data_IF_693471686002
#
_entry.id   IF_693471686002
#
_cell.length_a   1.000
_cell.length_b   1.000
_cell.length_c   1.000
_cell.angle_alpha   90.00
_cell.angle_beta   90.00
_cell.angle_gamma   90.00
#
_symmetry.space_group_name_H-M   'P 1'
#
loop_
_entity.id
_entity.type
_entity.pdbx_description
1 polymer ?
#
# COMPACT_ATOMS: atom_id res chain seq x y z
N UNK A 1 -62.61 -18.28 -26.08
CA UNK A 1 -63.53 -17.18 -26.35
C UNK A 1 -63.01 -16.13 -27.04
N UNK A 2 -63.07 -16.45 -28.15
CA UNK A 2 -64.48 -15.76 -29.17
C UNK A 2 -64.45 -13.43 -28.32
N UNK A 3 -64.78 -13.27 -29.79
CA UNK A 3 -64.41 -12.93 -31.54
C UNK A 3 -64.15 -11.23 -31.28
N UNK A 4 -63.68 -11.37 -32.81
CA UNK A 4 -63.33 -11.07 -33.99
C UNK A 4 -63.77 -9.81 -34.25
N UNK A 5 -63.90 -8.91 -35.29
CA UNK A 5 -63.74 -8.91 -36.92
C UNK A 5 -63.21 -7.57 -37.24
N UNK A 6 -62.08 -7.75 -38.25
CA UNK A 6 -62.07 -7.33 -39.97
C UNK A 6 -62.20 -6.26 -40.21
N UNK A 7 -61.79 -5.35 -42.12
CA UNK A 7 -61.26 -6.34 -42.55
C UNK A 7 -60.79 -5.18 -43.55
N UNK A 8 -59.48 -4.85 -43.77
CA UNK A 8 -59.26 -4.58 -45.88
C UNK A 8 -58.60 -4.18 -46.02
N UNK A 9 -56.96 -4.41 -46.88
CA UNK A 9 -56.49 -4.84 -47.55
C UNK A 9 -56.79 -4.09 -49.02
N UNK A 10 -55.93 -3.82 -49.78
CA UNK A 10 -55.36 -4.50 -51.19
C UNK A 10 -54.11 -3.63 -51.76
N UNK A 11 -53.21 -3.59 -51.77
CA UNK A 11 -51.40 -4.34 -52.75
C UNK A 11 -51.03 -3.72 -53.59
N UNK A 12 -49.73 -4.16 -53.87
CA UNK A 12 -48.83 -3.94 -54.70
C UNK A 12 -48.19 -2.94 -55.01
N UNK A 13 -46.87 -2.84 -55.55
CA UNK A 13 -46.64 -1.71 -56.91
C UNK A 13 -44.65 -1.75 -56.78
N UNK A 14 -43.88 -2.77 -56.66
CA UNK A 14 -42.54 -1.88 -56.89
C UNK A 14 -42.29 -2.13 -58.52
N UNK A 15 -41.68 -1.71 -59.26
CA UNK A 15 -40.42 -1.78 -60.06
C UNK A 15 -39.32 -0.59 -59.52
N UNK A 16 -38.29 -0.93 -60.11
CA UNK A 16 -36.87 -1.01 -60.35
C UNK A 16 -36.34 0.53 -61.07
N UNK A 17 -34.93 0.58 -60.54
CA UNK A 17 -34.08 1.87 -61.48
C UNK A 17 -34.45 2.93 -62.54
N UNK A 18 -33.51 3.37 -62.38
CA UNK A 18 -32.46 4.18 -63.66
C UNK A 18 -31.95 5.73 -62.57
N UNK A 19 -30.76 5.71 -62.36
CA UNK A 19 -30.23 7.07 -62.26
C UNK A 19 -29.65 7.64 -63.69
N UNK A 20 -28.68 8.47 -64.37
CA UNK A 20 -27.70 9.33 -63.02
C UNK A 20 -28.04 10.80 -63.68
N UNK A 21 -27.36 11.88 -63.05
CA UNK A 21 -26.70 12.76 -63.88
C UNK A 21 -27.00 14.13 -62.97
N UNK A 22 -25.98 14.89 -62.59
CA UNK A 22 -25.88 16.35 -62.39
C UNK A 22 -25.42 17.43 -63.18
N UNK A 23 -26.04 18.53 -63.12
CA UNK A 23 -24.78 19.13 -63.06
C UNK A 23 -25.23 20.77 -62.39
N UNK A 24 -24.02 21.08 -61.70
CA UNK A 24 -23.59 22.50 -61.04
C UNK A 24 -24.92 24.10 -61.42
N UNK A 25 -24.99 24.45 -60.69
CA UNK A 25 -24.00 25.79 -60.31
C UNK A 25 -24.66 26.78 -59.48
N UNK A 26 -23.91 27.57 -59.02
CA UNK A 26 -24.19 28.33 -57.51
C UNK A 26 -24.07 29.56 -57.84
N UNK A 27 -24.39 30.82 -57.06
CA UNK A 27 -23.26 31.90 -56.21
C UNK A 27 -23.32 31.79 -54.72
N UNK A 28 -22.13 32.07 -54.40
CA UNK A 28 -22.10 32.67 -53.44
C UNK A 28 -22.77 33.89 -52.38
N UNK A 29 -22.45 34.15 -50.91
CA UNK A 29 -22.13 35.21 -50.52
C UNK A 29 -21.63 34.71 -48.88
N UNK A 30 -20.61 35.31 -48.50
CA UNK A 30 -19.88 35.19 -47.34
C UNK A 30 -20.28 35.59 -46.40
N UNK A 31 -20.39 35.11 -44.92
CA UNK A 31 -20.03 36.30 -43.57
C UNK A 31 -19.07 35.28 -42.78
N UNK A 32 -18.12 35.73 -42.44
CA UNK A 32 -17.36 35.99 -41.56
C UNK A 32 -17.68 35.43 -40.23
N UNK A 33 -16.98 34.91 -39.18
CA UNK A 33 -17.99 34.50 -38.09
C UNK A 33 -15.86 33.94 -37.40
N UNK A 34 -14.49 34.58 -36.79
CA UNK A 34 -13.90 33.90 -36.35
C UNK A 34 -14.03 33.17 -34.75
N UNK A 35 -13.58 31.72 -34.29
CA UNK A 35 -13.68 31.65 -33.01
C UNK A 35 -12.17 31.11 -32.71
N UNK A 36 -11.97 31.13 -31.60
CA UNK A 36 -10.37 31.09 -31.41
C UNK A 36 -10.07 29.82 -30.71
N UNK A 37 -8.39 29.78 -31.36
CA UNK A 37 -7.75 27.95 -30.82
C UNK A 37 -7.18 28.20 -29.81
N UNK A 38 -7.90 27.40 -28.81
CA UNK A 38 -7.43 27.14 -27.65
C UNK A 38 -7.55 25.82 -26.86
N UNK A 39 -7.66 25.17 -27.84
CA UNK A 39 -7.58 23.61 -27.97
C UNK A 39 -7.00 22.55 -28.43
N UNK A 40 -5.50 22.33 -28.56
CA UNK A 40 -4.60 21.88 -29.16
C UNK A 40 -2.97 21.81 -29.01
N UNK A 41 -2.81 21.52 -27.98
CA UNK A 41 -0.92 21.74 -27.78
C UNK A 41 -0.84 21.03 -26.73
N UNK A 42 -1.18 19.89 -26.15
CA UNK A 42 0.09 18.87 -25.08
C UNK A 42 0.01 17.43 -25.64
N UNK A 43 0.45 17.09 -26.66
CA UNK A 43 0.85 15.89 -27.09
C UNK A 43 1.50 15.93 -28.38
N UNK A 44 2.28 16.74 -28.89
CA UNK A 44 3.78 16.19 -29.33
C UNK A 44 4.95 17.06 -29.18
N UNK A 45 5.62 17.16 -28.40
CA UNK A 45 7.10 17.23 -28.01
C UNK A 45 7.40 16.39 -27.03
N UNK A 46 7.82 15.14 -27.25
CA UNK A 46 8.89 14.71 -26.51
C UNK A 46 9.34 13.30 -28.10
N UNK A 47 9.97 13.88 -29.25
CA UNK A 47 10.67 12.52 -29.74
C UNK A 47 11.62 13.84 -30.88
N UNK A 48 12.90 14.05 -30.96
CA UNK A 48 13.73 14.46 -31.65
C UNK A 48 14.97 16.20 -30.77
N UNK A 49 15.99 15.12 -31.07
CA UNK A 49 17.26 15.98 -30.85
C UNK A 49 17.83 16.05 -29.36
N UNK A 50 19.06 15.33 -29.10
CA UNK A 50 19.97 14.91 -29.82
C UNK A 50 21.03 16.42 -29.78
N UNK A 51 21.58 16.87 -28.63
CA UNK A 51 22.79 18.08 -28.85
C UNK A 51 23.74 17.82 -27.63
N UNK A 52 24.39 17.17 -27.75
CA UNK A 52 25.92 17.42 -27.05
C UNK A 52 25.96 18.61 -25.70
N UNK A 53 26.16 18.03 -24.40
CA UNK A 53 27.01 19.25 -23.54
C UNK A 53 27.72 18.66 -23.24
N UNK A 54 29.24 19.76 -23.93
CA UNK A 54 30.84 19.19 -23.48
C UNK A 54 30.89 19.17 -21.59
N UNK A 55 31.21 18.21 -21.33
CA UNK A 55 31.84 18.37 -19.52
C UNK A 55 33.02 18.70 -19.71
N UNK A 56 33.09 20.36 -18.84
CA UNK A 56 34.18 20.78 -18.77
C UNK A 56 34.37 20.32 -17.11
N UNK A 57 35.51 19.94 -17.42
CA UNK A 57 36.03 19.44 -16.09
C UNK A 57 36.63 20.29 -15.68
N UNK A 58 36.52 20.74 -13.90
CA UNK A 58 37.27 21.82 -13.37
C UNK A 58 36.97 21.46 -11.79
N UNK A 59 37.72 20.52 -11.36
CA UNK A 59 38.18 20.01 -9.99
C UNK A 59 38.76 21.55 -9.25
N UNK A 60 38.08 21.78 -7.66
CA UNK A 60 38.31 22.47 -7.02
C UNK A 60 37.95 21.72 -5.86
N UNK A 61 39.20 20.87 -5.21
CA UNK A 61 39.00 20.43 -4.16
C UNK A 61 38.85 21.60 -2.84
N UNK A 62 38.55 22.28 -2.14
CA UNK A 62 38.93 22.69 -0.98
C UNK A 62 38.26 21.91 0.32
N UNK A 63 39.46 21.50 1.45
CA UNK A 63 39.04 20.88 2.53
C UNK A 63 39.14 21.72 3.63
N UNK A 64 37.90 21.81 3.86
CA UNK A 64 37.80 22.37 4.89
C UNK A 64 37.36 21.63 6.38
N UNK A 65 38.28 21.05 6.95
CA UNK A 65 38.54 20.95 8.30
C UNK A 65 37.72 21.51 8.88
N UNK A 66 36.67 20.93 9.50
CA UNK A 66 35.90 21.22 10.84
C UNK A 66 36.70 20.61 12.18
N UNK A 67 37.14 21.77 12.57
CA UNK A 67 37.28 21.55 14.09
C UNK A 67 36.36 21.24 15.38
N UNK A 68 36.48 20.43 16.07
CA UNK A 68 35.17 20.19 17.28
C UNK A 68 35.38 21.60 18.06
N UNK A 69 34.03 21.96 18.03
CA UNK A 69 33.71 23.17 19.28
C UNK A 69 33.75 22.41 20.51
N UNK A 70 35.16 23.31 21.02
CA UNK A 70 35.03 22.66 22.49
C UNK A 70 33.43 23.36 22.95
N UNK A 71 33.41 21.77 23.87
CA UNK A 71 31.43 22.23 24.92
C UNK A 71 32.11 22.11 26.37
N UNK A 72 32.29 23.90 26.88
CA UNK A 72 32.44 23.51 28.26
C UNK A 72 31.40 23.08 29.50
N UNK A 73 31.90 22.22 29.84
CA UNK A 73 30.86 22.01 30.89
C UNK A 73 31.32 22.08 32.33
N UNK A 74 31.07 22.89 33.19
CA UNK A 74 30.99 22.99 33.79
C UNK A 74 30.75 21.76 35.09
N UNK A 75 31.91 21.79 35.99
CA UNK A 75 31.83 20.88 36.87
C UNK A 75 30.96 21.29 37.96
N UNK A 76 29.88 20.64 38.60
CA UNK A 76 29.45 20.81 40.15
C UNK A 76 29.44 19.56 40.44
N UNK A 77 29.88 19.36 41.34
CA UNK A 77 29.79 17.87 42.95
C UNK A 77 29.26 18.19 43.66
N UNK A 78 28.11 16.69 43.24
CA UNK A 78 27.24 16.58 44.30
C UNK A 78 27.08 15.07 44.68
N UNK A 79 27.23 14.28 45.84
CA UNK A 79 27.60 13.28 46.30
C UNK A 79 25.96 12.47 46.39
N UNK A 80 26.45 10.87 46.19
CA UNK A 80 25.68 9.89 46.69
C UNK A 80 25.37 9.58 48.16
N UNK A 81 24.33 9.48 48.24
CA UNK A 81 24.11 9.01 49.82
C UNK A 81 24.22 7.37 50.45
N UNK A 82 25.85 7.72 51.53
CA UNK A 82 25.66 5.92 51.94
C UNK A 82 24.77 5.96 53.22
N UNK A 83 23.89 4.67 53.36
CA UNK A 83 23.19 4.07 54.11
C UNK A 83 23.94 2.68 54.64
N UNK A 84 24.13 3.02 56.15
CA UNK A 84 25.25 1.92 56.91
C UNK A 84 24.14 0.43 57.07
N UNK A 85 25.31 0.10 57.06
CA UNK A 85 24.43 -1.46 57.99
C UNK A 85 25.58 -2.06 58.75
N UNK A 86 25.43 -2.22 60.05
CA UNK A 86 26.32 -2.43 60.99
C UNK A 86 26.72 -3.68 61.15
N UNK A 87 28.12 -4.05 61.12
CA UNK A 87 28.36 -5.81 61.45
C UNK A 87 29.09 -5.87 62.64
N UNK A 88 28.79 -6.57 63.44
CA UNK A 88 29.27 -6.93 64.68
C UNK A 88 30.26 -8.88 64.38
N UNK A 89 31.21 -8.58 64.84
CA UNK A 89 31.75 -9.42 65.20
C UNK A 89 31.40 -11.27 66.01
N UNK A 90 32.10 -12.36 65.50
CA UNK A 90 32.71 -12.96 66.54
C UNK A 90 32.83 -14.30 65.53
N UNK A 91 34.48 -14.71 65.80
CA UNK A 91 34.97 -15.87 65.71
C UNK A 91 34.39 -17.35 64.87
N UNK A 92 35.11 -17.76 64.24
CA UNK A 92 35.77 -19.66 63.88
C UNK A 92 35.68 -20.52 65.23
N UNK A 93 35.44 -21.80 65.37
CA UNK A 93 36.75 -22.57 64.76
C UNK A 93 35.87 -24.10 64.37
N UNK A 94 36.91 -24.66 63.69
CA UNK A 94 36.96 -26.14 63.03
C UNK A 94 36.13 -27.16 63.35
N UNK A 95 35.26 -28.40 62.69
CA UNK A 95 35.91 -29.58 62.17
C UNK A 95 34.52 -30.09 61.92
N UNK A 96 35.02 -31.05 60.37
CA UNK A 96 34.04 -32.32 60.11
C UNK A 96 33.22 -32.37 59.60
N UNK A 97 33.57 -33.19 58.21
CA UNK A 97 32.58 -33.61 57.04
C UNK A 97 31.95 -34.70 57.74
N UNK A 98 30.15 -34.39 57.04
CA UNK A 98 29.83 -35.64 56.70
C UNK A 98 28.67 -35.58 55.73
N UNK A 99 28.56 -36.08 54.56
CA UNK A 99 27.71 -36.05 53.41
C UNK A 99 25.97 -36.22 53.71
N UNK A 100 25.20 -35.55 52.73
CA UNK A 100 24.23 -35.90 52.07
C UNK A 100 24.03 -35.51 50.77
N UNK A 101 24.47 -36.31 49.53
CA UNK A 101 24.24 -35.90 47.96
C UNK A 101 22.19 -36.02 48.22
N UNK A 102 21.90 -35.42 46.97
CA UNK A 102 22.25 -35.69 45.30
C UNK A 102 20.81 -35.13 44.83
N UNK A 103 21.43 -34.14 43.38
CA UNK A 103 19.99 -33.95 42.55
C UNK A 103 20.57 -33.21 41.03
N UNK A 104 21.48 -32.14 41.87
CA UNK A 104 22.08 -31.37 40.12
C UNK A 104 22.76 -31.57 39.28
N UNK A 105 23.49 -32.94 39.09
CA UNK A 105 24.49 -33.57 38.44
C UNK A 105 24.04 -34.06 37.15
N UNK A 106 23.08 -34.41 37.07
CA UNK A 106 22.21 -35.56 35.79
C UNK A 106 22.04 -34.28 34.71
N UNK A 107 21.46 -33.02 35.18
CA UNK A 107 20.92 -32.41 33.70
C UNK A 107 21.99 -31.48 32.92
N UNK A 108 23.32 -31.62 33.22
CA UNK A 108 24.28 -31.13 32.88
C UNK A 108 24.81 -32.18 31.65
N UNK A 109 25.85 -33.02 32.02
CA UNK A 109 26.25 -34.09 31.35
C UNK A 109 25.64 -34.51 30.21
N UNK A 110 23.83 -35.08 30.08
CA UNK A 110 23.28 -35.05 29.11
C UNK A 110 23.15 -33.68 27.84
N UNK A 111 23.17 -32.76 28.20
CA UNK A 111 23.27 -31.32 27.28
C UNK A 111 24.38 -31.50 26.41
N UNK A 112 25.82 -31.77 27.28
CA UNK A 112 26.96 -32.10 26.74
C UNK A 112 27.15 -32.74 25.33
N UNK A 113 26.58 -34.18 25.78
CA UNK A 113 26.65 -35.11 24.82
C UNK A 113 25.49 -35.05 23.77
N UNK A 114 24.61 -34.22 24.11
CA UNK A 114 23.48 -34.00 22.44
C UNK A 114 24.49 -33.10 21.74
N UNK A 115 24.45 -32.44 22.43
CA UNK A 115 25.20 -30.38 21.19
C UNK A 115 26.63 -31.40 20.54
N UNK A 116 26.64 -32.32 20.20
CA UNK A 116 27.67 -33.31 19.30
C UNK A 116 27.08 -33.73 18.08
N UNK A 117 25.89 -33.79 18.52
CA UNK A 117 24.67 -34.60 17.35
C UNK A 117 24.39 -34.01 16.55
N UNK A 118 24.33 -34.12 14.87
CA UNK A 118 23.69 -33.53 13.83
C UNK A 118 22.22 -32.77 13.82
N UNK A 119 21.09 -33.43 15.21
CA UNK A 119 20.17 -32.96 15.94
C UNK A 119 19.95 -31.42 16.17
N UNK A 120 21.24 -30.66 16.38
CA UNK A 120 21.00 -29.54 16.85
C UNK A 120 21.30 -28.64 15.44
N UNK A 121 21.31 -29.07 14.49
CA UNK A 121 21.51 -28.14 13.06
C UNK A 121 20.52 -27.33 13.32
N UNK A 122 19.84 -25.91 13.33
CA UNK A 122 18.86 -25.11 13.82
C UNK A 122 18.63 -24.77 11.93
N UNK A 123 18.25 -24.92 11.06
CA UNK A 123 18.05 -24.69 9.56
C UNK A 123 17.14 -23.87 9.57
N UNK A 124 16.18 -23.17 10.68
CA UNK A 124 14.81 -22.13 10.60
C UNK A 124 15.17 -21.47 11.58
N UNK A 125 15.93 -20.46 11.93
CA UNK A 125 16.04 -19.04 13.53
C UNK A 125 16.01 -18.51 12.12
N UNK A 126 15.49 -17.23 13.06
CA UNK A 126 15.45 -15.76 12.54
C UNK A 126 16.95 -15.10 12.57
N UNK A 127 17.25 -14.31 11.49
CA UNK A 127 18.57 -14.40 11.45
C UNK A 127 18.54 -13.10 12.66
N UNK A 128 19.61 -12.99 13.54
CA UNK A 128 20.22 -12.95 14.65
C UNK A 128 19.58 -13.19 15.84
N UNK A 129 18.96 -14.37 15.69
CA UNK A 129 18.69 -14.97 16.93
C UNK A 129 18.94 -16.35 17.32
N UNK A 130 20.18 -16.89 16.73
CA UNK A 130 21.39 -17.72 16.93
C UNK A 130 21.58 -17.99 18.47
N UNK A 131 22.13 -16.90 19.54
CA UNK A 131 22.27 -17.01 20.34
C UNK A 131 21.18 -16.88 21.69
N UNK A 132 19.82 -17.40 21.11
CA UNK A 132 18.77 -17.10 21.81
C UNK A 132 18.29 -18.97 22.16
N UNK A 133 17.76 -19.29 23.21
CA UNK A 133 17.34 -20.71 22.93
C UNK A 133 15.88 -20.49 22.45
N UNK A 134 15.86 -21.42 21.24
CA UNK A 134 14.46 -21.83 20.22
C UNK A 134 13.13 -21.16 20.67
N UNK A 135 13.06 -22.01 21.96
CA UNK A 135 12.07 -21.71 22.89
C UNK A 135 11.38 -20.71 23.27
N UNK A 136 11.93 -19.72 23.25
CA UNK A 136 11.92 -18.30 23.78
C UNK A 136 11.73 -17.33 22.36
N UNK A 137 12.32 -17.87 21.34
CA UNK A 137 12.53 -16.43 20.11
C UNK A 137 11.02 -16.29 18.95
N UNK A 138 10.09 -15.22 19.62
CA UNK A 138 9.19 -14.61 18.62
C UNK A 138 9.34 -14.39 17.50
N UNK A 139 9.24 -15.00 16.59
CA UNK A 139 9.82 -14.32 15.21
C UNK A 139 8.96 -13.80 14.33
N UNK A 140 7.17 -13.11 15.04
CA UNK A 140 6.64 -12.13 14.66
C UNK A 140 5.95 -11.24 15.82
N UNK A 141 5.07 -10.56 15.17
CA UNK A 141 4.58 -9.32 16.20
C UNK A 141 3.09 -8.87 15.70
N UNK A 142 2.19 -8.14 16.39
CA UNK A 142 1.27 -7.88 15.85
C UNK A 142 0.56 -6.72 16.55
N UNK A 143 -0.43 -6.25 16.44
CA UNK A 143 -0.78 -4.62 16.73
C UNK A 143 -1.81 -4.37 18.27
N UNK A 144 -1.82 -6.22 18.43
CA UNK A 144 -3.04 -5.97 19.85
C UNK A 144 -2.94 -5.41 20.15
N UNK A 145 -3.62 -4.31 21.14
CA UNK A 145 -3.47 -3.90 22.94
C UNK A 145 -2.81 -4.73 23.57
N UNK A 146 -1.87 -4.73 24.58
CA UNK A 146 -2.11 -5.28 25.81
C UNK A 146 -2.39 -4.41 27.08
N UNK A 147 -2.45 -4.55 28.22
CA UNK A 147 -3.03 -4.10 28.77
C UNK A 147 -1.94 -3.94 30.15
N UNK A 148 -1.59 -2.91 30.65
CA UNK A 148 -0.35 -2.16 31.82
C UNK A 148 -0.50 -3.56 32.96
N UNK A 149 -0.89 -4.23 33.04
CA UNK A 149 -0.73 -4.90 34.12
C UNK A 149 -2.14 -5.97 34.14
N UNK A 150 -1.84 -7.06 35.41
CA UNK A 150 -2.45 -8.10 35.34
C UNK A 150 -1.65 -9.85 34.93
N UNK A 151 -2.52 -10.79 35.12
CA UNK A 151 -1.30 -11.74 34.69
C UNK A 151 -1.53 -11.99 33.06
N UNK A 152 -0.60 -12.06 32.09
CA UNK A 152 -0.39 -12.16 30.53
C UNK A 152 -1.15 -13.92 30.42
N UNK A 153 -0.31 -14.83 31.44
CA UNK A 153 -1.23 -16.05 31.23
C UNK A 153 -1.99 -16.77 31.62
N UNK A 154 -3.30 -15.82 32.22
CA UNK A 154 -4.80 -16.34 31.66
C UNK A 154 -5.79 -15.55 30.29
N UNK A 155 -4.41 -15.40 29.41
CA UNK A 155 -5.52 -14.57 28.33
C UNK A 155 -4.90 -15.74 27.57
N UNK A 156 -3.80 -16.56 27.17
CA UNK A 156 -3.66 -17.71 26.39
C UNK A 156 -4.61 -18.58 25.59
N UNK A 157 -5.92 -18.76 26.81
CA UNK A 157 -6.86 -20.04 26.19
C UNK A 157 -8.17 -19.40 25.23
N UNK A 158 -8.03 -18.22 25.10
CA UNK A 158 -9.31 -17.83 24.23
C UNK A 158 -8.50 -17.59 22.53
N UNK A 159 -8.45 -18.62 21.58
CA UNK A 159 -8.83 -18.54 20.05
C UNK A 159 -9.26 -17.27 20.24
N UNK A 160 -8.23 -16.33 18.91
CA UNK A 160 -9.05 -14.95 18.53
C UNK A 160 -9.34 -14.74 17.29
N UNK A 161 -10.93 -14.72 16.94
CA UNK A 161 -10.81 -14.38 15.51
C UNK A 161 -10.09 -14.24 14.64
N UNK A 162 -9.36 -14.66 13.59
CA UNK A 162 -8.61 -13.62 12.47
C UNK A 162 -9.63 -12.72 12.33
N UNK A 163 -9.01 -11.37 12.00
CA UNK A 163 -9.02 -10.04 11.71
C UNK A 163 -8.31 -9.94 10.23
N UNK A 164 -8.80 -8.42 9.65
CA UNK A 164 -8.62 -7.88 8.32
C UNK A 164 -7.74 -6.60 9.23
N UNK A 165 -6.74 -5.99 8.52
CA UNK A 165 -6.05 -4.86 8.84
C UNK A 165 -6.54 -3.86 7.82
N UNK A 166 -6.85 -2.97 8.43
CA UNK A 166 -7.50 -1.56 7.30
C UNK A 166 -6.31 -0.23 7.84
N UNK A 167 -6.25 0.15 6.87
CA UNK A 167 -4.49 1.24 7.11
C UNK A 167 -4.89 2.30 6.07
N UNK A 168 -5.04 3.35 6.38
CA UNK A 168 -5.32 4.84 5.76
C UNK A 168 -4.56 6.00 6.13
N UNK A 169 -3.80 6.40 4.99
CA UNK A 169 -2.93 7.86 5.20
C UNK A 169 -4.47 9.06 5.62
N UNK A 170 -4.59 9.74 6.52
CA UNK A 170 -5.14 10.56 6.58
C UNK A 170 -4.68 11.85 7.32
N UNK A 171 -5.37 13.07 6.51
CA UNK A 171 -5.36 14.16 7.15
C UNK A 171 -6.49 14.51 7.76
N UNK A 172 -6.20 15.60 8.99
CA UNK A 172 -7.62 16.42 9.34
C UNK A 172 -8.48 16.56 8.75
N UNK A 173 -8.76 17.43 7.64
CA UNK A 173 -9.37 18.13 6.53
C UNK A 173 -10.21 16.88 6.02
N UNK A 174 -10.19 15.61 6.06
CA UNK A 174 -10.69 14.40 5.67
C UNK A 174 -11.21 13.72 6.20
N UNK A 175 -11.55 14.32 7.94
CA UNK A 175 -11.86 12.99 9.04
C UNK A 175 -13.18 12.89 9.07
N UNK A 176 -14.46 13.82 8.34
CA UNK A 176 -16.02 13.10 7.85
C UNK A 176 -15.52 11.92 6.84
N UNK A 177 -14.98 12.39 5.77
CA UNK A 177 -15.06 11.20 5.02
C UNK A 177 -14.63 9.47 5.49
N UNK A 178 -13.40 9.84 6.50
CA UNK A 178 -13.00 8.64 6.98
C UNK A 178 -13.67 8.44 8.06
N UNK A 179 -14.43 9.09 8.63
CA UNK A 179 -15.38 8.79 9.38
C UNK A 179 -16.02 7.42 8.94
N UNK A 180 -17.25 8.10 7.85
CA UNK A 180 -17.90 7.50 7.24
C UNK A 180 -17.43 6.03 6.61
N UNK A 181 -15.85 6.68 6.46
CA UNK A 181 -15.36 5.10 5.90
C UNK A 181 -15.36 3.95 6.71
N UNK A 182 -14.57 4.54 8.32
CA UNK A 182 -14.33 3.82 8.89
C UNK A 182 -15.64 2.78 9.81
N UNK A 183 -16.93 3.23 9.70
CA UNK A 183 -18.20 3.17 10.28
C UNK A 183 -18.81 2.07 9.27
N UNK A 184 -18.22 1.25 8.22
CA UNK A 184 -18.35 0.35 7.40
C UNK A 184 -17.59 -0.85 7.95
N UNK A 185 -16.36 -0.84 8.55
CA UNK A 185 -15.87 -1.64 8.96
C UNK A 185 -15.96 -2.30 10.73
N UNK A 186 -16.59 -3.61 11.05
CA UNK A 186 -16.47 -3.67 12.73
C UNK A 186 -15.35 -4.12 12.93
N UNK A 187 -15.55 -3.78 14.31
CA UNK A 187 -14.11 -3.68 15.06
C UNK A 187 -13.76 -4.81 15.69
N UNK A 188 -14.80 -6.08 15.67
CA UNK A 188 -14.57 -7.43 16.20
C UNK A 188 -14.05 -8.55 14.69
N UNK A 189 -13.95 -7.54 13.59
CA UNK A 189 -13.63 -8.05 12.29
C UNK A 189 -11.94 -7.42 11.59
N UNK A 190 -12.10 -6.14 12.12
CA UNK A 190 -11.34 -5.03 11.55
C UNK A 190 -10.49 -4.59 12.62
N UNK A 191 -8.68 -4.67 12.98
CA UNK A 191 -8.28 -3.43 13.14
C UNK A 191 -7.95 -2.28 12.40
N UNK A 192 -8.28 -0.92 12.68
CA UNK A 192 -8.31 0.16 12.36
C UNK A 192 -6.83 0.69 12.40
N UNK A 193 -5.74 1.33 11.33
CA UNK A 193 -4.75 2.19 11.74
C UNK A 193 -4.66 3.27 10.54
N UNK A 194 -4.14 4.40 11.14
CA UNK A 194 -4.30 5.51 11.03
C UNK A 194 -2.61 6.32 10.71
N UNK A 195 -2.42 6.40 9.59
CA UNK A 195 -1.63 7.19 9.20
C UNK A 195 -1.39 8.86 9.19
N UNK A 196 -1.24 9.71 10.40
CA UNK A 196 -1.15 11.05 10.25
C UNK A 196 -0.47 11.77 8.95
N UNK A 197 -0.19 11.88 7.78
CA UNK A 197 1.25 12.44 7.53
C UNK A 197 0.58 14.45 7.62
N UNK A 198 -0.53 14.90 8.37
CA UNK A 198 -0.52 15.90 8.38
C UNK A 198 0.04 16.01 10.06
N UNK A 199 0.28 15.48 11.20
CA UNK A 199 0.77 14.91 12.35
C UNK A 199 -0.84 15.58 13.33
N UNK A 200 -1.95 15.43 12.33
CA UNK A 200 -3.13 16.16 13.66
C UNK A 200 -3.58 14.95 13.97
N UNK A 201 -3.83 14.60 15.53
CA UNK A 201 -4.09 13.21 16.23
C UNK A 201 -5.29 13.81 17.22
N UNK A 202 -4.62 14.62 17.71
CA UNK A 202 -5.80 14.86 19.05
C UNK A 202 -7.37 15.15 18.19
N UNK A 203 -7.85 16.11 17.26
CA UNK A 203 -8.95 16.15 16.38
C UNK A 203 -9.50 14.71 16.18
N UNK A 204 -8.72 13.75 16.01
CA UNK A 204 -9.40 12.20 16.02
C UNK A 204 -10.12 11.58 16.88
N UNK A 205 -9.49 12.02 18.39
CA UNK A 205 -10.18 11.80 19.60
C UNK A 205 -11.42 12.28 19.95
N UNK A 206 -12.41 12.83 19.08
CA UNK A 206 -13.59 13.15 19.11
C UNK A 206 -14.66 12.38 18.62
N UNK A 207 -13.75 11.18 18.07
CA UNK A 207 -14.48 10.00 17.57
C UNK A 207 -14.38 8.57 18.29
N UNK A 208 -15.60 7.99 18.87
CA UNK A 208 -15.15 7.25 20.19
C UNK A 208 -14.32 5.92 19.83
N UNK A 209 -14.82 5.88 18.18
CA UNK A 209 -13.80 4.42 17.44
C UNK A 209 -12.40 4.61 17.34
N UNK A 210 -11.71 5.82 17.27
CA UNK A 210 -10.59 6.45 17.46
C UNK A 210 -9.41 5.84 18.21
N UNK A 211 -10.17 5.68 19.62
CA UNK A 211 -9.24 5.28 20.73
C UNK A 211 -9.09 3.05 20.87
N UNK A 212 -9.70 2.99 19.63
CA UNK A 212 -9.51 1.59 19.41
C UNK A 212 -8.55 1.68 18.48
N UNK A 213 -8.12 2.60 17.66
CA UNK A 213 -7.13 2.84 16.07
C UNK A 213 -6.06 2.72 16.65
N UNK A 214 -4.61 2.57 15.59
CA UNK A 214 -3.52 2.74 15.91
C UNK A 214 -3.23 3.98 15.05
N UNK A 215 -2.49 4.74 15.68
CA UNK A 215 -2.42 6.06 15.35
C UNK A 215 -0.79 5.90 15.11
N UNK A 216 -0.13 6.25 13.89
CA UNK A 216 1.04 6.62 13.65
C UNK A 216 1.26 7.93 12.83
N UNK A 217 2.33 8.69 13.55
CA UNK A 217 2.24 10.49 13.12
C UNK A 217 3.90 10.65 12.41
N UNK A 218 3.82 10.96 11.43
CA UNK A 218 4.84 11.73 10.50
C UNK A 218 4.19 12.24 9.64
N UNK A 219 4.97 13.61 9.83
CA UNK A 219 4.83 14.89 9.11
C UNK A 219 5.12 14.59 7.74
N UNK A 220 4.37 15.30 6.70
CA UNK A 220 4.52 15.36 5.26
C UNK A 220 5.54 14.26 4.76
N UNK A 221 4.83 12.68 5.29
CA UNK A 221 5.37 11.36 4.54
C UNK A 221 3.88 10.85 3.63
N UNK A 222 4.33 9.68 2.67
CA UNK A 222 3.13 9.29 1.93
C UNK A 222 2.76 8.28 2.46
N UNK A 223 1.63 7.25 1.95
CA UNK A 223 0.82 6.02 2.19
C UNK A 223 2.09 5.08 2.14
N UNK A 224 2.93 5.04 1.10
CA UNK A 224 3.48 3.88 1.12
C UNK A 224 4.95 4.42 1.91
N UNK A 225 5.45 5.21 1.90
CA UNK A 225 6.45 5.79 3.18
C UNK A 225 5.88 4.73 4.61
N UNK A 226 4.65 5.05 4.91
CA UNK A 226 4.14 4.52 6.01
C UNK A 226 4.26 3.14 5.70
N UNK A 227 3.41 2.51 5.08
CA UNK A 227 3.01 1.22 4.59
C UNK A 227 4.66 0.64 4.23
N UNK A 228 5.93 0.88 4.19
CA UNK A 228 6.83 0.27 4.21
C UNK A 228 7.30 0.05 5.52
N UNK A 229 7.45 1.02 6.41
CA UNK A 229 7.95 1.18 8.10
C UNK A 229 7.40 0.29 8.99
N UNK A 230 5.88 0.95 8.98
CA UNK A 230 5.04 0.26 9.90
C UNK A 230 3.75 -0.42 9.20
N UNK A 231 4.25 -1.36 8.16
CA UNK A 231 3.19 -2.41 7.48
C UNK A 231 4.47 -3.52 7.47
N UNK A 232 5.20 -4.02 8.53
CA UNK A 232 6.26 -5.05 7.78
C UNK A 232 5.44 -6.52 8.12
N UNK A 233 5.88 -7.26 7.14
CA UNK A 233 5.08 -8.48 6.60
C UNK A 233 4.83 -9.21 8.30
N UNK A 234 6.07 -9.71 8.76
CA UNK A 234 6.06 -10.25 10.14
C UNK A 234 5.23 -9.57 11.23
N UNK A 235 5.01 -8.54 11.06
CA UNK A 235 3.77 -7.80 12.28
C UNK A 235 2.73 -7.62 11.57
N UNK A 236 2.46 -8.05 10.54
CA UNK A 236 1.07 -8.15 9.96
C UNK A 236 0.42 -9.72 9.86
N UNK A 237 1.26 -10.31 10.60
CA UNK A 237 1.38 -12.08 10.15
C UNK A 237 0.06 -12.80 10.84
N UNK A 238 -0.47 -11.63 11.41
CA UNK A 238 -1.75 -12.44 11.92
C UNK A 238 -3.25 -12.04 11.23
N UNK A 239 -2.93 -10.48 10.36
CA UNK A 239 -4.26 -10.49 9.90
C UNK A 239 -4.47 -11.06 8.49
N UNK A 240 -5.39 -11.80 8.13
CA UNK A 240 -5.82 -12.29 6.47
C UNK A 240 -5.45 -11.63 5.35
N UNK A 241 -5.90 -10.31 5.65
CA UNK A 241 -6.33 -9.29 4.43
C UNK A 241 -5.62 -8.01 4.91
N UNK A 242 -4.82 -6.95 4.15
CA UNK A 242 -4.19 -5.95 4.71
C UNK A 242 -5.31 -4.87 3.32
N UNK A 243 -5.52 -3.66 3.89
CA UNK A 243 -6.69 -2.94 2.77
C UNK A 243 -5.09 -1.59 3.33
N UNK A 244 -4.67 -1.38 1.92
CA UNK A 244 -4.20 -0.21 2.31
C UNK A 244 -4.98 1.14 1.15
N UNK A 245 -5.63 1.90 2.01
CA UNK A 245 -6.91 2.75 0.84
C UNK A 245 -6.32 3.98 1.32
N UNK A 246 -6.81 5.04 0.10
CA UNK A 246 -6.50 6.37 0.21
C UNK A 246 -8.07 6.65 1.04
N UNK A 247 -7.65 7.90 1.63
CA UNK A 247 -8.67 9.28 2.65
C UNK A 247 -9.55 9.44 1.91
N UNK A 248 -9.80 9.56 0.75
CA UNK A 248 -10.70 10.46 -0.08
C UNK A 248 -11.77 9.49 -0.86
N UNK A 249 -12.37 8.55 -0.56
CA UNK A 249 -13.07 7.14 -0.64
C UNK A 249 -14.29 7.05 0.23
N UNK A 250 -15.44 7.24 -0.82
CA UNK A 250 -16.59 7.24 -0.37
C UNK A 250 -17.48 5.77 -0.29
N UNK A 251 -18.14 5.07 0.52
CA UNK A 251 -18.09 3.65 1.32
C UNK A 251 -19.49 3.11 1.04
N UNK A 252 -20.31 4.07 0.30
CA UNK A 252 -21.89 4.12 0.21
C UNK A 252 -22.34 2.71 -0.61
N UNK A 253 -21.67 2.27 -1.48
CA UNK A 253 -21.92 0.96 -2.06
C UNK A 253 -21.21 -0.14 -1.76
N UNK A 254 -20.50 -0.30 -0.66
CA UNK A 254 -19.65 -1.02 -0.45
C UNK A 254 -19.57 -1.57 1.11
N UNK A 255 -19.80 -3.00 1.49
CA UNK A 255 -19.80 -3.43 2.56
C UNK A 255 -18.27 -4.72 2.81
N UNK A 256 -17.72 -4.34 3.54
CA UNK A 256 -16.26 -5.06 3.50
C UNK A 256 -16.38 -6.79 3.79
N UNK A 257 -16.95 -7.25 4.31
CA UNK A 257 -17.63 -8.84 4.79
C UNK A 257 -18.09 -9.21 3.30
N UNK A 258 -18.95 -8.04 2.84
CA UNK A 258 -19.20 -8.90 1.39
C UNK A 258 -18.03 -9.46 0.32
N UNK A 259 -17.11 -7.81 0.24
CA UNK A 259 -15.83 -8.17 -0.08
C UNK A 259 -14.96 -8.70 0.00
N UNK A 260 -15.09 -9.26 1.55
CA UNK A 260 -14.03 -10.47 1.85
C UNK A 260 -15.04 -11.98 1.50
N UNK A 261 -16.09 -11.78 1.76
CA UNK A 261 -16.49 -13.57 1.14
C UNK A 261 -16.32 -13.38 -0.16
N UNK A 262 -16.44 -12.01 -1.19
CA UNK A 262 -16.06 -12.63 -3.24
C UNK A 262 -14.80 -13.52 -2.57
N UNK A 263 -13.36 -12.24 -2.54
CA UNK A 263 -12.65 -12.35 -2.72
C UNK A 263 -11.73 -13.79 -2.24
N UNK A 264 -12.22 -14.50 -0.88
CA UNK A 264 -11.73 -15.60 -0.78
C UNK A 264 -12.64 -16.20 -1.66
N UNK A 265 -13.85 -16.39 -2.27
CA UNK A 265 -14.31 -17.74 -2.75
C UNK A 265 -13.63 -17.23 -4.57
N UNK A 266 -13.20 -16.12 -5.07
CA UNK A 266 -12.78 -15.70 -6.38
C UNK A 266 -11.16 -16.17 -5.87
N UNK A 267 -10.45 -16.55 -4.99
CA UNK A 267 -8.90 -17.05 -4.95
C UNK A 267 -8.41 -15.17 -5.13
N UNK A 268 -8.65 -14.31 -4.98
CA UNK A 268 -8.72 -12.97 -5.09
C UNK A 268 -7.08 -12.70 -4.39
N UNK A 269 -6.00 -12.78 -4.14
CA UNK A 269 -4.79 -12.33 -3.26
C UNK A 269 -4.60 -11.23 -3.53
N UNK A 270 -4.38 -10.36 -4.26
CA UNK A 270 -4.61 -8.97 -4.62
C UNK A 270 -6.05 -8.28 -5.57
N UNK A 271 -6.59 -7.69 -4.78
CA UNK A 271 -7.99 -7.18 -5.56
C UNK A 271 -8.00 -5.24 -4.96
N UNK A 272 -9.13 -5.30 -5.51
CA UNK A 272 -10.10 -3.72 -4.89
C UNK A 272 -10.99 -3.90 -5.15
N UNK A 273 -12.35 -3.08 -5.15
CA UNK A 273 -13.25 -2.80 -5.06
C UNK A 273 -13.58 -1.86 -6.18
N UNK A 274 -14.24 -1.84 -7.07
CA UNK A 274 -15.03 -1.45 -8.40
C UNK A 274 -15.10 -0.20 -7.85
N UNK A 275 -14.53 0.86 -8.90
CA UNK A 275 -14.81 2.51 -9.27
C UNK A 275 -16.50 2.73 -9.71
N UNK A 276 -17.02 3.37 -8.91
CA UNK A 276 -18.70 4.04 -9.45
C UNK A 276 -18.02 4.64 -10.81
N UNK A 277 -18.94 4.98 -11.85
CA UNK A 277 -18.67 5.64 -12.67
C UNK A 277 -18.60 7.06 -12.49
N UNK A 278 -18.90 7.37 -11.27
CA UNK A 278 -18.59 8.87 -10.76
C UNK A 278 -17.35 9.46 -10.27
N UNK A 279 -16.80 7.99 -9.92
CA UNK A 279 -15.08 8.30 -9.77
C UNK A 279 -14.18 8.92 -10.57
N UNK A 280 -12.89 9.40 -9.89
CA UNK A 280 -11.93 9.76 -10.91
C UNK A 280 -11.37 8.64 -11.74
N UNK A 281 -11.24 8.25 -12.50
CA UNK A 281 -10.74 7.38 -13.31
C UNK A 281 -9.83 7.37 -14.01
N UNK A 282 -8.80 6.86 -13.48
CA UNK A 282 -6.93 6.71 -13.98
C UNK A 282 -7.04 6.07 -15.24
N UNK A 283 -7.77 4.74 -14.95
CA UNK A 283 -7.32 3.58 -15.25
C UNK A 283 -8.42 2.74 -15.58
N UNK A 284 -9.30 2.64 -16.89
CA UNK A 284 -10.35 1.80 -17.33
C UNK A 284 -10.89 0.64 -16.50
N UNK A 285 -9.70 -0.33 -16.65
CA UNK A 285 -9.64 -1.57 -15.65
C UNK A 285 -10.17 -1.61 -14.44
N UNK A 286 -10.51 -0.35 -13.45
CA UNK A 286 -10.81 -0.16 -12.05
C UNK A 286 -12.23 0.29 -12.01
N UNK A 287 -12.35 0.29 -13.53
CA UNK A 287 -14.24 1.09 -13.63
C UNK A 287 -14.87 -0.14 -13.85
N UNK A 288 -16.00 -0.16 -12.29
CA UNK A 288 -17.41 -0.99 -12.34
C UNK A 288 -18.24 -2.07 -13.56
N UNK A 289 -17.99 -2.96 -13.81
CA UNK A 289 -18.50 -3.37 -14.43
C UNK A 289 -20.04 -4.10 -14.12
N UNK A 290 -21.25 -3.38 -15.08
CA UNK A 290 -22.35 -3.59 -14.80
C UNK A 290 -23.01 -5.49 -15.13
N UNK A 291 -22.26 -6.03 -15.17
CA UNK A 291 -22.57 -7.46 -15.32
C UNK A 291 -21.30 -8.49 -14.59
N UNK A 292 -21.82 -9.17 -13.54
CA UNK A 292 -20.57 -10.02 -12.86
C UNK A 292 -20.61 -9.23 -11.43
N UNK A 293 -19.73 -10.34 -10.98
CA UNK A 293 -19.26 -9.63 -9.66
C UNK A 293 -18.07 -9.60 -9.68
N UNK A 294 -17.06 -10.17 -10.17
CA UNK A 294 -15.76 -9.56 -10.41
C UNK A 294 -15.10 -9.80 -11.85
N UNK A 295 -14.53 -8.54 -11.91
CA UNK A 295 -13.56 -8.66 -13.93
C UNK A 295 -12.06 -8.54 -13.22
N UNK A 296 -11.50 -9.15 -14.24
CA UNK A 296 -9.75 -8.97 -13.97
C UNK A 296 -9.02 -8.70 -15.49
N UNK A 297 -10.08 -8.12 -16.47
CA UNK A 297 -9.73 -7.86 -17.31
C UNK A 297 -10.95 -6.02 -18.16
N UNK A 298 -10.15 -5.83 -18.94
CA UNK A 298 -10.87 -4.38 -19.94
C UNK A 298 -10.50 -4.70 -21.29
N UNK A 299 -11.58 -4.28 -22.03
CA UNK A 299 -11.40 -4.27 -23.42
C UNK A 299 -11.01 -3.20 -24.22
N UNK A 300 -9.88 -2.86 -24.97
CA UNK A 300 -9.82 -1.39 -25.72
C UNK A 300 -9.31 -1.64 -26.98
N UNK A 301 -10.30 -1.04 -27.90
CA UNK A 301 -9.78 -1.51 -29.57
C UNK A 301 -9.50 -0.20 -29.98
N UNK A 302 -9.46 0.67 -29.11
CA UNK A 302 -9.45 2.44 -30.25
C UNK A 302 -8.45 3.18 -29.36
N UNK A 303 -7.24 3.67 -29.85
CA UNK A 303 -6.41 4.88 -29.31
C UNK A 303 -5.16 3.81 -29.10
N UNK A 304 -3.52 4.53 -28.71
CA UNK A 304 -2.57 3.55 -27.98
C UNK A 304 -2.75 2.57 -26.82
N UNK A 305 -2.12 1.65 -27.19
CA UNK A 305 -2.03 1.01 -26.20
C UNK A 305 -4.04 0.02 -26.14
N UNK A 306 -3.72 -1.00 -26.72
CA UNK A 306 -4.51 -2.28 -26.84
C UNK A 306 -4.98 -3.05 -26.27
N UNK A 307 -5.89 -3.46 -25.52
CA UNK A 307 -6.48 -4.16 -24.39
C UNK A 307 -7.23 -4.98 -25.38
N UNK A 308 -7.10 -6.47 -25.71
CA UNK A 308 -7.53 -7.43 -26.38
C UNK A 308 -6.99 -8.89 -25.56
N UNK A 309 -8.06 -10.02 -26.33
CA UNK A 309 -7.53 -11.55 -25.59
C UNK A 309 -6.22 -11.59 -25.10
N UNK A 310 -5.15 -11.51 -26.35
CA UNK A 310 -3.72 -11.59 -26.37
C UNK A 310 -2.77 -10.52 -24.78
N UNK A 311 -4.00 -9.92 -24.28
CA UNK A 311 -3.17 -9.03 -23.45
C UNK A 311 -2.94 -9.37 -22.01
N UNK A 312 -2.26 -9.84 -21.75
CA UNK A 312 -1.61 -11.01 -20.28
C UNK A 312 -1.28 -10.21 -19.53
N UNK A 313 -1.39 -8.74 -19.34
CA UNK A 313 -0.26 -8.15 -18.47
C UNK A 313 -1.02 -6.69 -17.99
N UNK A 314 -0.39 -5.81 -17.07
CA UNK A 314 -1.06 -4.91 -16.61
C UNK A 314 -0.84 -3.87 -17.69
N UNK A 315 -1.32 -2.49 -18.02
CA UNK A 315 -3.31 -2.53 -17.28
C UNK A 315 -4.24 -2.72 -17.88
N UNK A 316 -4.04 -3.71 -18.96
CA UNK A 316 -5.00 -4.46 -19.46
C UNK A 316 -6.25 -6.10 -18.52
N UNK A 317 -4.65 -6.98 -17.97
CA UNK A 317 -5.59 -8.14 -17.16
C UNK A 317 -4.90 -8.62 -15.89
N UNK A 318 -5.04 -8.78 -14.79
CA UNK A 318 -4.60 -8.92 -13.41
C UNK A 318 -4.24 -7.59 -13.14
N UNK A 319 -4.92 -6.87 -12.44
CA UNK A 319 -4.28 -5.52 -12.50
C UNK A 319 -5.49 -4.82 -11.33
N UNK A 320 -4.24 -4.08 -10.89
CA UNK A 320 -5.25 -2.91 -9.34
C UNK A 320 -4.21 -1.96 -9.26
N UNK A 321 -5.35 -0.39 -9.50
CA UNK A 321 -4.51 0.70 -8.77
C UNK A 321 -4.47 0.69 -7.27
N UNK A 322 -3.42 1.40 -6.75
CA UNK A 322 -2.99 1.80 -5.75
C UNK A 322 -3.54 2.39 -4.80
N UNK A 323 -5.12 3.36 -5.14
CA UNK A 323 -5.55 3.98 -4.28
C UNK A 323 -6.23 3.17 -3.18
N UNK A 324 -6.83 2.06 -3.30
CA UNK A 324 -7.75 1.11 -2.82
C UNK A 324 -7.33 -0.48 -2.85
N UNK A 325 -6.19 -1.10 -2.79
CA UNK A 325 -6.11 -1.96 -2.58
C UNK A 325 -5.65 -3.09 -1.36
N UNK A 326 -6.19 -4.15 -1.96
CA UNK A 326 -6.50 -5.29 -0.95
C UNK A 326 -5.42 -5.81 -0.75
N UNK A 327 -5.07 -6.63 0.01
CA UNK A 327 -3.58 -7.77 -0.24
C UNK A 327 -4.40 -8.83 0.62
N UNK A 328 -3.68 -10.19 0.26
CA UNK A 328 -3.92 -11.59 1.02
C UNK A 328 -2.02 -11.29 1.60
N UNK A 329 -2.28 -11.67 3.24
CA UNK A 329 -1.33 -11.98 3.96
C UNK A 329 0.09 -12.19 3.16
N UNK A 330 0.10 -13.33 2.16
CA UNK A 330 0.95 -13.76 1.72
C UNK A 330 1.42 -12.89 0.60
N UNK A 331 0.45 -12.10 -0.45
CA UNK A 331 0.42 -11.21 -1.70
C UNK A 331 1.35 -10.01 -0.73
N UNK A 332 0.83 -10.00 0.31
CA UNK A 332 1.56 -8.25 1.09
C UNK A 332 3.06 -8.65 1.20
N UNK A 333 3.37 -10.02 1.71
CA UNK A 333 4.74 -10.36 2.26
C UNK A 333 5.54 -10.27 0.66
N UNK A 334 5.37 -10.48 -0.03
CA UNK A 334 6.16 -10.41 -1.39
C UNK A 334 5.78 -8.59 -1.58
N UNK A 335 4.75 -8.31 -1.70
CA UNK A 335 4.34 -6.89 -2.46
C UNK A 335 5.39 -5.79 -1.23
N UNK A 336 5.47 -5.80 -0.49
CA UNK A 336 6.23 -5.22 0.73
C UNK A 336 8.02 -4.85 0.65
N UNK A 337 8.11 -6.15 0.02
CA UNK A 337 10.07 -6.14 -0.37
C UNK A 337 10.20 -5.26 -1.90
N UNK A 338 9.14 -4.99 -2.54
CA UNK A 338 9.18 -4.24 -3.76
C UNK A 338 9.30 -3.14 -3.56
N UNK A 339 8.58 -2.42 -2.39
CA UNK A 339 8.20 -1.15 -1.76
C UNK A 339 9.83 -0.60 -1.35
N UNK A 340 10.28 0.46 -2.60
CA UNK A 340 11.46 0.85 -2.59
C UNK A 340 11.69 1.90 -1.32
N UNK A 341 12.64 2.23 -0.38
CA UNK A 341 12.73 3.16 1.02
C UNK A 341 13.05 4.16 0.63
N UNK A 342 13.26 4.51 -0.44
CA UNK A 342 13.69 6.33 -1.28
C UNK A 342 12.45 6.54 -2.62
N UNK A 343 11.66 5.60 -2.96
CA UNK A 343 10.78 5.62 -3.85
C UNK A 343 9.49 5.96 -3.18
N UNK A 344 8.81 6.89 -2.59
CA UNK A 344 7.99 7.15 -1.35
C UNK A 344 6.42 7.14 -2.02
N UNK A 345 6.48 7.96 -3.25
CA UNK A 345 5.53 7.41 -4.37
C UNK A 345 4.59 6.43 -4.85
N UNK A 346 5.66 5.32 -4.97
CA UNK A 346 5.70 4.39 -5.26
C UNK A 346 5.09 4.08 -6.77
N UNK A 347 4.85 5.17 -7.51
CA UNK A 347 4.28 5.44 -8.89
C UNK A 347 5.02 3.83 -9.60
N UNK A 348 4.34 3.10 -10.32
CA UNK A 348 4.64 2.24 -11.47
C UNK A 348 4.99 0.47 -10.39
N UNK A 349 4.73 0.19 -8.87
CA UNK A 349 4.66 -0.46 -8.21
C UNK A 349 3.33 -1.39 -8.75
N UNK A 350 2.57 -0.57 -8.73
CA UNK A 350 0.87 -1.36 -9.51
C UNK A 350 1.14 -2.06 -10.93
N UNK A 351 2.10 -2.01 -11.40
CA UNK A 351 2.38 -2.85 -12.67
C UNK A 351 3.39 -3.95 -12.28
N UNK A 352 3.64 -4.18 -11.46
CA UNK A 352 4.33 -4.98 -10.49
C UNK A 352 3.71 -6.17 -9.57
N UNK A 353 2.59 -5.31 -9.13
CA UNK A 353 1.57 -5.97 -8.08
C UNK A 353 1.67 -7.33 -8.17
N UNK A 354 1.13 -7.94 -9.24
CA UNK A 354 0.64 -8.85 -10.17
C UNK A 354 1.98 -10.12 -9.71
N UNK A 355 3.43 -9.89 -9.86
CA UNK A 355 4.23 -10.78 -9.39
C UNK A 355 3.93 -11.71 -7.93
N UNK A 356 3.39 -10.35 -7.20
CA UNK A 356 3.39 -11.28 -6.21
C UNK A 356 1.70 -12.08 -5.65
N UNK A 357 1.30 -12.05 -6.40
CA UNK A 357 0.05 -12.76 -6.84
C UNK A 357 0.26 -14.29 -7.23
N UNK A 358 0.33 -15.31 -5.89
CA UNK A 358 0.27 -16.73 -6.26
C UNK A 358 0.25 -17.67 -7.49
N UNK A 359 0.71 -18.12 -8.04
CA UNK A 359 -0.04 -18.88 -9.27
C UNK A 359 -0.13 -17.85 -10.54
N UNK A 360 -1.45 -17.57 -11.40
CA UNK A 360 -1.64 -16.67 -12.92
C UNK A 360 -2.03 -15.41 -11.92
N UNK A 361 -1.42 -14.33 -12.55
CA UNK A 361 -1.89 -12.97 -12.11
C UNK A 361 -3.39 -12.66 -12.69
N UNK A 362 -3.33 -13.32 -13.94
CA UNK A 362 -4.73 -13.63 -14.58
C UNK A 362 -6.06 -14.21 -14.48
N UNK A 363 -5.78 -14.88 -12.55
CA UNK A 363 -6.94 -15.58 -11.91
C UNK A 363 -7.03 -14.75 -10.40
N UNK A 364 -5.58 -14.62 -10.01
CA UNK A 364 -5.47 -14.13 -8.61
C UNK A 364 -5.68 -12.42 -8.20
N UNK A 365 -5.64 -11.96 -9.39
CA UNK A 365 -5.52 -10.21 -9.27
C UNK A 365 -7.27 -9.68 -10.62
N UNK A 366 -7.79 -9.20 -9.26
CA UNK A 366 -8.84 -8.50 -9.83
C UNK A 366 -10.17 -7.49 -9.04
N UNK A 367 -11.03 -6.93 -9.81
CA UNK A 367 -11.87 -6.39 -8.91
C UNK A 367 -12.75 -6.55 -9.18
N UNK A 368 -13.58 -6.29 -7.82
CA UNK A 368 -14.57 -7.01 -7.26
C UNK A 368 -16.13 -6.02 -7.69
N UNK A 369 -16.77 -6.11 -8.79
CA UNK A 369 -18.01 -5.50 -9.45
C UNK A 369 -19.21 -5.14 -8.01
N UNK A 370 -19.52 -6.02 -7.65
CA UNK A 370 -20.70 -6.16 -7.05
C UNK A 370 -20.61 -5.25 -5.22
N UNK A 371 -18.94 -4.95 -5.19
CA UNK A 371 -18.69 -4.02 -3.85
C UNK A 371 -17.80 -2.74 -4.19
N UNK A 372 -18.70 -1.66 -4.51
CA UNK A 372 -17.44 -0.85 -5.23
C UNK A 372 -18.07 0.42 -4.64
N UNK A 373 -16.86 1.66 -4.99
CA UNK A 373 -16.40 2.28 -4.14
C UNK A 373 -16.31 3.77 -5.06
N UNK A 374 -16.74 5.31 -4.45
CA UNK A 374 -16.06 6.25 -5.11
C UNK A 374 -15.11 6.84 -4.55
N UNK A 375 -14.26 7.64 -5.36
CA UNK A 375 -12.87 7.58 -5.54
C UNK A 375 -13.17 9.65 -5.79
N UNK A 376 -12.76 10.31 -4.98
CA UNK A 376 -12.88 11.66 -4.91
C UNK A 376 -11.82 12.40 -5.92
N UNK A 377 -10.74 12.03 -5.61
CA UNK A 377 -9.51 12.39 -6.48
C UNK A 377 -9.04 13.55 -5.96
N UNK A 378 -9.40 13.63 -4.40
CA UNK A 378 -8.93 15.07 -3.59
C UNK A 378 -6.98 14.68 -3.48
N UNK A 379 -6.08 15.68 -4.08
CA UNK A 379 -4.83 16.22 -4.01
C UNK A 379 -4.80 16.30 -2.48
N UNK A 380 -4.34 15.56 -1.74
CA UNK A 380 -4.16 15.97 -0.46
C UNK A 380 -2.41 16.35 0.24
N UNK A 381 -1.59 15.48 -0.52
CA UNK A 381 -0.24 16.09 -0.73
C UNK A 381 0.10 17.25 -1.71
N UNK A 382 0.85 18.75 -0.68
CA UNK A 382 1.32 19.57 -1.51
C UNK A 382 0.48 20.97 -1.14
N UNK A 383 -0.48 20.42 -0.28
CA UNK A 383 -1.40 21.76 -0.05
C UNK A 383 -1.18 22.35 1.24
N UNK A 384 0.32 22.09 1.71
CA UNK A 384 0.85 23.71 2.69
C UNK A 384 -0.41 23.02 4.17
N UNK A 385 0.34 22.15 4.76
CA UNK A 385 -0.17 22.26 6.34
C UNK A 385 -0.09 23.36 7.02
N UNK A 386 -0.18 24.35 7.18
CA UNK A 386 -0.23 25.74 8.01
C UNK A 386 -0.49 26.98 7.30
N UNK A 387 -1.64 27.47 7.73
CA UNK A 387 -2.65 28.86 7.74
C UNK A 387 -2.35 29.43 6.05
N UNK A 388 -3.27 30.49 6.23
CA UNK A 388 -3.55 31.20 4.97
C UNK A 388 -2.87 32.21 4.94
N UNK A 389 -1.19 32.45 4.54
CA UNK A 389 -0.90 33.43 4.10
C UNK A 389 -1.14 33.54 2.44
N UNK A 390 -1.34 35.12 2.12
CA UNK A 390 -1.96 35.30 0.50
C UNK A 390 -0.94 34.66 -0.26
N UNK A 391 -0.56 33.51 -1.07
CA UNK A 391 0.07 33.18 -2.27
C UNK A 391 -0.75 32.46 -2.55
N UNK A 392 -1.88 32.96 -3.73
CA UNK A 392 -2.49 31.72 -5.12
C UNK A 392 -1.12 30.74 -5.60
N UNK A 393 0.18 31.44 -5.28
CA UNK A 393 1.05 30.57 -6.28
C UNK A 393 1.59 29.76 -5.56
N UNK A 394 2.22 29.30 -4.04
CA UNK A 394 2.74 28.26 -3.41
C UNK A 394 2.05 26.77 -3.83
N UNK A 395 0.51 27.01 -3.49
CA UNK A 395 -0.19 25.87 -3.62
C UNK A 395 0.59 24.58 -4.81
N UNK A 396 -0.04 25.73 -5.86
CA UNK A 396 0.20 24.77 -7.69
C UNK A 396 1.23 24.66 -7.45
N UNK A 397 2.78 25.14 -7.76
CA UNK A 397 3.77 24.87 -7.54
C UNK A 397 4.33 23.71 -6.99
N UNK A 398 3.64 23.62 -5.18
CA UNK A 398 3.72 22.20 -4.25
C UNK A 398 3.07 21.22 -5.21
N UNK A 399 1.51 21.11 -5.87
CA UNK A 399 1.17 20.16 -6.40
C UNK A 399 2.11 19.82 -7.25
N UNK A 400 2.75 20.87 -7.98
CA UNK A 400 2.97 20.44 -9.44
C UNK A 400 4.37 19.28 -9.07
N UNK A 401 5.27 20.19 -8.00
CA UNK A 401 6.81 19.02 -7.72
C UNK A 401 5.95 18.29 -7.36
N UNK A 402 5.40 18.02 -6.28
CA UNK A 402 4.87 16.36 -5.79
C UNK A 402 4.64 15.59 -6.95
N UNK A 403 3.70 16.15 -8.43
CA UNK A 403 3.54 15.15 -9.68
C UNK A 403 4.79 14.87 -10.48
N UNK A 404 5.53 15.71 -10.26
CA UNK A 404 7.01 16.23 -11.05
C UNK A 404 8.18 14.87 -10.50
N UNK A 405 8.14 14.69 -8.75
CA UNK A 405 8.63 13.92 -8.23
C UNK A 405 8.41 12.66 -8.96
N UNK A 406 6.78 12.25 -8.40
CA UNK A 406 6.43 11.06 -8.50
C UNK A 406 6.59 10.36 -9.81
N UNK A 407 6.82 11.45 -10.87
CA UNK A 407 6.85 10.86 -12.09
C UNK A 407 8.53 10.27 -12.74
N UNK A 408 8.91 11.37 -11.67
CA UNK A 408 10.71 11.03 -11.71
C UNK A 408 10.94 9.46 -11.19
N UNK A 409 10.13 9.67 -9.64
CA UNK A 409 10.20 7.96 -9.35
C UNK A 409 9.71 7.05 -9.91
N UNK A 410 8.85 7.33 -10.71
CA UNK A 410 8.41 5.98 -11.83
C UNK A 410 9.02 5.51 -12.62
N UNK A 411 9.80 6.23 -13.40
CA UNK A 411 11.53 6.45 -13.90
C UNK A 411 12.26 5.17 -13.50
N UNK A 412 13.00 6.00 -12.17
CA UNK A 412 13.61 5.44 -11.49
C UNK A 412 12.87 3.96 -11.31
N UNK A 413 11.83 3.49 -10.69
CA UNK A 413 11.26 2.47 -10.47
C UNK A 413 11.50 1.76 -11.65
N UNK A 414 10.85 1.89 -13.08
CA UNK A 414 10.95 1.13 -14.21
C UNK A 414 12.64 0.68 -13.83
N UNK A 415 13.55 1.89 -14.38
CA UNK A 415 14.84 1.33 -14.62
C UNK A 415 15.14 0.65 -13.36
N UNK A 416 14.95 0.68 -12.39
CA UNK A 416 15.91 -0.46 -11.24
C UNK A 416 14.99 -1.94 -11.50
N UNK A 417 13.82 -2.27 -11.38
CA UNK A 417 13.56 -3.21 -12.39
C UNK A 417 13.54 -3.88 -13.66
N UNK A 418 13.94 -3.38 -14.35
CA UNK A 418 14.67 -3.60 -15.85
C UNK A 418 16.04 -4.45 -15.14
N UNK A 419 16.51 -3.66 -14.16
CA UNK A 419 18.39 -3.48 -14.32
C UNK A 419 18.45 -4.58 -13.55
N UNK A 420 17.70 -5.20 -12.37
CA UNK A 420 17.15 -6.14 -11.12
C UNK A 420 16.83 -7.36 -12.43
N UNK A 421 15.58 -7.41 -12.97
CA UNK A 421 15.62 -8.21 -14.49
C UNK A 421 16.41 -9.03 -15.40
N UNK A 422 17.46 -7.99 -15.92
CA UNK A 422 18.48 -8.40 -16.35
C UNK A 422 19.71 -8.92 -15.68
N UNK A 423 19.89 -8.25 -14.40
CA UNK A 423 21.20 -8.72 -13.74
C UNK A 423 21.29 -10.18 -13.16
N UNK A 424 19.54 -10.42 -12.76
CA UNK A 424 19.37 -11.90 -11.70
C UNK A 424 19.46 -13.07 -12.79
N UNK A 425 20.50 -13.61 -12.98
CA UNK A 425 21.05 -14.92 -13.97
C UNK A 425 20.11 -15.96 -13.10
N UNK A 426 19.70 -16.12 -12.12
CA UNK A 426 19.39 -17.28 -11.34
C UNK A 426 17.10 -17.03 -11.56
N UNK A 427 17.29 -15.84 -11.85
CA UNK A 427 15.55 -15.72 -12.03
C UNK A 427 14.98 -15.78 -13.13
N UNK A 428 13.71 -16.00 -13.70
CA UNK A 428 12.95 -16.57 -14.78
C UNK A 428 11.59 -15.71 -14.36
N UNK A 429 11.42 -14.80 -15.31
CA UNK A 429 10.38 -13.78 -15.41
C UNK A 429 9.06 -15.02 -15.55
N UNK A 430 8.33 -14.72 -14.39
CA UNK A 430 6.87 -15.74 -14.51
C UNK A 430 6.07 -15.29 -15.49
N UNK A 431 6.08 -14.23 -15.90
CA UNK A 431 5.24 -13.44 -17.23
C UNK A 431 6.48 -12.67 -18.16
N UNK A 432 6.41 -13.44 -19.00
CA UNK A 432 7.31 -12.74 -19.89
C UNK A 432 6.76 -12.21 -21.12
#
# INVERSE_FOLDING_TARGET
MMMSSQVASVSDGLPQAQGPAAPNDSPRKRFSGVAPPAALIFFVLVFAGGAIVTLDHKENLSILQLRPREMVVSETETRAPTSEVQETETRAPTSEVQEAGTGAAAGGVQRAELAGSSICENQCRPSGSEPLPKGIVQDKSNFEMEPLGGNPERRAAVARPAKSLLAIPVGIKQKAVVDKLVSKFPGDRFTVMLFHYDGKMDGWRELGWSDRAIHVAAKDQTKWWFGKRFLHPDMVAEYEYIFLWDEDIEVDGFDPIRYLRIIRREHLEISQPALDHRSQIHHRLTLRARKGQVHRRFYKTRGGGRCDDNSTGPPCTGWVEMMVPVFSRAAWRCAWHMIQNDLIYAWGLDFKLGYCAGGDRRLAVGIVDSEYVLHRGIPTLGDGGGKPAAKRSSTATDRLAVRQRSYTELQIFNRRWKAAAEGDVCWTDPYP
#
